data_IF_296111991654
#
_entry.id   IF_296111991654
#
_cell.length_a   1.000
_cell.length_b   1.000
_cell.length_c   1.000
_cell.angle_alpha   90.00
_cell.angle_beta   90.00
_cell.angle_gamma   90.00
#
_symmetry.space_group_name_H-M   'P 1'
#
loop_
_entity.id
_entity.type
_entity.pdbx_description
1 polymer ?
#
# COMPACT_ATOMS: atom_id res chain seq x y z
N UNK A 1 17.32 -13.95 -17.22
CA UNK A 1 15.87 -14.30 -17.65
C UNK A 1 15.31 -12.64 -18.29
N UNK A 2 14.32 -13.24 -19.90
CA UNK A 2 13.89 -12.00 -20.32
C UNK A 2 12.45 -11.53 -18.99
N UNK A 3 12.38 -10.24 -19.09
CA UNK A 3 11.50 -9.62 -18.05
C UNK A 3 10.42 -10.47 -18.59
N UNK A 4 9.82 -11.04 -17.39
CA UNK A 4 8.10 -11.73 -18.02
C UNK A 4 7.09 -10.90 -18.53
N UNK A 5 6.34 -11.64 -19.48
CA UNK A 5 5.20 -10.50 -20.11
C UNK A 5 4.01 -11.56 -19.85
N UNK A 6 2.86 -10.84 -19.36
CA UNK A 6 1.67 -11.52 -19.13
C UNK A 6 1.07 -11.83 -20.07
N UNK A 7 0.28 -12.60 -20.31
CA UNK A 7 -0.86 -13.45 -21.30
C UNK A 7 -1.78 -12.16 -21.30
N UNK A 8 -2.84 -12.18 -22.35
CA UNK A 8 -3.83 -11.32 -21.94
C UNK A 8 -4.79 -11.82 -20.97
N UNK A 9 -4.81 -12.90 -20.95
CA UNK A 9 -5.63 -13.58 -20.20
C UNK A 9 -4.85 -13.47 -18.38
N UNK A 10 -3.44 -13.62 -18.25
CA UNK A 10 -3.19 -12.76 -16.72
C UNK A 10 -3.21 -11.29 -16.33
N UNK A 11 -3.25 -10.92 -17.81
CA UNK A 11 -3.06 -9.05 -17.44
C UNK A 11 -4.34 -8.94 -17.18
N UNK A 12 -5.87 -9.67 -17.85
CA UNK A 12 -7.27 -9.42 -17.43
C UNK A 12 -7.52 -9.74 -15.94
N UNK A 13 -7.00 -11.01 -15.49
CA UNK A 13 -6.99 -11.15 -14.16
C UNK A 13 -6.23 -10.47 -13.04
N UNK A 14 -5.27 -9.67 -13.29
CA UNK A 14 -4.24 -8.99 -12.65
C UNK A 14 -5.05 -7.17 -12.62
N UNK A 15 -5.62 -6.84 -13.63
CA UNK A 15 -6.24 -5.67 -13.56
C UNK A 15 -8.01 -5.59 -13.13
N UNK A 16 -8.13 -6.95 -12.56
CA UNK A 16 -9.37 -6.84 -11.74
C UNK A 16 -9.16 -7.39 -10.05
N UNK A 17 -8.08 -7.14 -9.76
CA UNK A 17 -7.04 -7.81 -8.59
C UNK A 17 -7.18 -6.58 -7.29
N UNK A 18 -8.23 -6.06 -7.60
CA UNK A 18 -8.19 -5.14 -6.47
C UNK A 18 -8.50 -5.17 -5.19
N UNK A 19 -8.99 -6.41 -5.05
CA UNK A 19 -9.01 -7.00 -3.68
C UNK A 19 -8.47 -8.62 -3.76
N UNK A 20 -7.27 -8.31 -2.77
CA UNK A 20 -6.87 -9.71 -2.68
C UNK A 20 -7.51 -11.16 -1.96
N UNK A 21 -7.45 -11.95 -2.48
CA UNK A 21 -8.39 -12.56 -1.83
C UNK A 21 -7.42 -13.16 -0.25
N UNK A 22 -8.73 -13.25 0.96
CA UNK A 22 -7.78 -13.47 2.51
C UNK A 22 -8.38 -15.04 2.28
N UNK A 23 -7.29 -15.52 2.92
CA UNK A 23 -7.22 -17.14 3.28
C UNK A 23 -6.75 -16.94 4.79
N UNK A 24 -8.06 -17.09 5.90
CA UNK A 24 -7.69 -17.35 7.28
C UNK A 24 -6.32 -18.44 7.30
N UNK A 25 -6.51 -19.82 6.95
CA UNK A 25 -5.37 -20.51 7.66
C UNK A 25 -3.72 -20.11 6.93
N UNK A 26 -3.67 -18.89 6.22
CA UNK A 26 -2.53 -19.03 4.94
C UNK A 26 -2.18 -17.64 5.74
N UNK A 27 -2.92 -16.69 6.39
CA UNK A 27 -2.69 -15.17 6.58
C UNK A 27 -1.41 -15.38 7.39
N UNK A 28 -0.40 -14.17 6.49
CA UNK A 28 0.52 -13.60 7.13
C UNK A 28 0.78 -13.32 8.74
N UNK A 29 1.24 -14.01 9.26
CA UNK A 29 1.50 -13.23 10.62
C UNK A 29 1.54 -12.22 10.85
N UNK A 30 1.56 -11.28 12.19
CA UNK A 30 1.61 -10.06 12.87
C UNK A 30 1.10 -8.59 11.79
N UNK A 31 0.67 -9.22 10.80
CA UNK A 31 -0.77 -8.48 9.98
C UNK A 31 -2.28 -8.77 10.22
N UNK A 32 -3.22 -7.71 9.66
CA UNK A 32 -4.70 -7.98 9.78
C UNK A 32 -5.24 -7.70 8.63
N UNK A 33 -6.43 -8.32 8.10
CA UNK A 33 -6.78 -7.54 6.72
C UNK A 33 -7.82 -6.88 6.71
N UNK A 34 -8.09 -5.95 6.19
CA UNK A 34 -9.38 -5.21 6.30
C UNK A 34 -9.96 -5.07 4.72
N UNK A 35 -11.03 -4.75 4.53
CA UNK A 35 -11.44 -3.92 3.10
C UNK A 35 -12.23 -2.26 3.25
N UNK A 36 -12.11 -1.83 2.30
CA UNK A 36 -12.62 -0.38 2.06
C UNK A 36 -13.30 -0.35 0.68
N UNK A 37 -13.93 0.75 1.28
CA UNK A 37 -15.08 1.15 -0.52
C UNK A 37 -13.89 2.48 -1.54
N UNK A 38 -13.81 1.83 -2.49
CA UNK A 38 -13.13 2.24 -3.54
C UNK A 38 -14.05 3.58 -4.41
N UNK A 39 -14.66 4.23 -4.01
CA UNK A 39 -15.47 5.26 -4.60
C UNK A 39 -15.04 5.88 -5.97
N UNK A 40 -13.92 6.25 -6.29
CA UNK A 40 -13.55 6.35 -7.62
C UNK A 40 -13.32 5.23 -8.61
N UNK A 41 -13.54 4.15 -8.24
CA UNK A 41 -13.93 2.82 -9.32
C UNK A 41 -15.41 3.25 -9.45
N UNK A 42 -16.16 3.75 -8.93
CA UNK A 42 -17.73 3.29 -8.76
C UNK A 42 -18.56 3.11 -7.22
N UNK A 43 -20.16 3.51 -7.34
CA UNK A 43 -20.45 3.05 -6.29
C UNK A 43 -20.39 1.35 -5.69
N UNK A 44 -19.80 1.18 -4.78
CA UNK A 44 -20.12 -0.55 -4.16
C UNK A 44 -18.82 -1.00 -4.67
N UNK A 45 -17.87 -0.67 -5.10
CA UNK A 45 -16.42 -1.28 -5.43
C UNK A 45 -15.72 -1.20 -4.53
N UNK A 46 -14.73 -1.99 -3.79
CA UNK A 46 -13.58 -2.05 -3.08
C UNK A 46 -12.48 -2.68 -3.14
N UNK A 47 -11.80 -2.17 -2.66
CA UNK A 47 -10.34 -2.65 -2.29
C UNK A 47 -10.02 -3.40 -0.68
N UNK A 48 -8.69 -3.66 -0.93
CA UNK A 48 -8.41 -4.62 0.17
C UNK A 48 -7.35 -4.19 0.54
N UNK A 49 -6.75 -4.38 2.39
CA UNK A 49 -5.12 -3.88 2.52
C UNK A 49 -5.16 -4.79 3.73
N UNK A 50 -4.02 -4.81 4.05
CA UNK A 50 -3.36 -5.43 5.37
C UNK A 50 -2.38 -4.33 5.75
N UNK A 51 -2.98 -4.62 7.37
CA UNK A 51 -1.81 -3.67 8.43
C UNK A 51 -1.33 -4.13 9.35
N UNK A 52 -0.47 -3.40 10.24
CA UNK A 52 -0.04 -4.02 11.12
C UNK A 52 0.04 -2.39 12.17
N UNK A 53 -0.67 -2.91 13.73
CA UNK A 53 -1.22 -1.77 14.45
C UNK A 53 0.15 -1.53 15.69
N UNK A 54 0.80 -0.75 16.13
CA UNK A 54 2.01 -0.88 16.92
C UNK A 54 1.40 -1.28 18.36
N UNK A 55 2.53 -1.40 19.41
CA UNK A 55 2.72 -1.93 20.48
C UNK A 55 2.25 -1.12 21.43
N UNK A 56 1.11 -1.50 21.54
CA UNK A 56 0.40 -0.58 22.94
C UNK A 56 -0.84 0.19 22.26
N UNK A 57 -1.04 0.37 20.98
CA UNK A 57 -2.61 0.44 20.39
C UNK A 57 -3.47 0.49 21.14
N UNK A 58 -3.84 -1.41 21.26
CA UNK A 58 -5.17 -1.29 22.03
C UNK A 58 -5.37 -1.28 23.35
N UNK A 59 -4.53 -0.68 24.23
CA UNK A 59 -4.00 -0.50 25.76
C UNK A 59 -3.80 0.99 25.95
N UNK A 60 -3.45 1.93 25.06
CA UNK A 60 -3.47 3.59 24.96
C UNK A 60 -4.66 4.07 23.96
N UNK A 61 -5.58 4.05 24.36
CA UNK A 61 -6.68 4.91 23.64
C UNK A 61 -6.63 6.18 23.55
N UNK A 62 -5.76 6.93 24.01
CA UNK A 62 -5.74 8.59 23.85
C UNK A 62 -4.44 8.57 23.02
N UNK A 63 -3.42 7.88 22.70
CA UNK A 63 -2.33 8.19 21.71
C UNK A 63 -2.86 8.24 20.32
N UNK A 64 -2.72 9.21 19.43
CA UNK A 64 -2.36 9.01 18.30
C UNK A 64 -1.29 8.86 17.52
N UNK A 65 -1.33 7.85 16.40
CA UNK A 65 0.09 7.35 15.59
C UNK A 65 0.31 8.08 14.24
N UNK A 66 1.47 8.15 13.71
CA UNK A 66 2.31 8.33 12.51
C UNK A 66 1.90 7.11 11.88
N UNK A 67 1.75 6.89 10.36
CA UNK A 67 1.34 5.78 9.82
C UNK A 67 2.87 5.75 8.46
N UNK A 68 3.12 4.66 8.53
CA UNK A 68 3.85 3.95 7.33
C UNK A 68 2.71 3.35 6.05
N UNK A 69 2.83 4.26 4.77
CA UNK A 69 1.89 3.37 3.91
C UNK A 69 3.05 2.55 2.98
N UNK A 70 3.01 1.60 2.94
CA UNK A 70 4.13 0.27 2.28
C UNK A 70 3.28 -0.12 0.86
N UNK A 71 3.80 0.11 0.01
CA UNK A 71 3.98 -0.34 -1.47
C UNK A 71 4.37 -1.84 -2.11
N UNK A 72 3.58 -2.71 -2.53
CA UNK A 72 4.17 -3.98 -3.22
C UNK A 72 4.53 -3.68 -4.38
N UNK A 73 5.88 -4.69 -4.64
CA UNK A 73 6.24 -4.60 -6.72
C UNK A 73 5.19 -5.12 -7.10
N UNK A 74 5.41 -5.21 -8.44
CA UNK A 74 4.68 -5.50 -9.88
C UNK A 74 4.74 -7.19 -9.26
N UNK A 75 3.57 -7.53 -10.11
CA UNK A 75 3.68 -8.69 -10.11
C UNK A 75 3.09 -9.55 -9.03
N UNK A 76 2.90 -8.81 -7.84
CA UNK A 76 2.85 -9.11 -6.26
C UNK A 76 1.35 -8.46 -5.71
N UNK A 77 1.88 -8.83 -4.69
CA UNK A 77 0.35 -8.49 -3.80
C UNK A 77 0.70 -7.29 -2.48
N UNK A 78 -0.14 -7.42 -1.49
CA UNK A 78 0.05 -6.32 -0.18
C UNK A 78 0.45 -7.65 0.53
N UNK A 79 -0.21 -8.80 0.66
CA UNK A 79 0.05 -9.84 1.70
C UNK A 79 1.83 -10.10 1.63
N UNK A 80 2.54 -9.51 0.52
CA UNK A 80 4.05 -9.83 0.14
C UNK A 80 4.65 -9.32 1.27
N UNK A 81 3.67 -8.00 1.48
CA UNK A 81 4.47 -6.98 2.29
C UNK A 81 5.28 -7.70 3.76
N UNK A 82 4.65 -8.61 4.15
CA UNK A 82 4.93 -9.00 5.66
C UNK A 82 6.21 -9.19 6.48
N UNK A 83 7.36 -9.58 5.28
CA UNK A 83 8.74 -9.76 5.92
C UNK A 83 9.12 -8.15 5.73
N UNK A 84 8.75 -7.35 5.38
CA UNK A 84 8.91 -5.20 5.72
C UNK A 84 8.08 -5.46 6.99
N UNK A 85 6.98 -5.83 7.14
CA UNK A 85 6.30 -5.33 8.30
C UNK A 85 7.25 -6.35 9.68
N UNK A 86 7.78 -7.01 9.67
CA UNK A 86 8.25 -7.74 10.69
C UNK A 86 9.64 -6.90 10.63
N UNK A 87 9.94 -6.61 9.91
CA UNK A 87 11.23 -5.90 10.16
C UNK A 87 11.10 -4.19 11.11
N UNK A 88 10.10 -3.56 10.48
CA UNK A 88 9.42 -2.68 11.38
C UNK A 88 9.14 -2.79 12.55
N UNK A 89 8.36 -3.87 12.84
CA UNK A 89 7.92 -4.60 14.24
C UNK A 89 9.00 -5.05 15.06
N UNK A 90 10.27 -5.46 14.29
CA UNK A 90 11.17 -5.74 15.01
C UNK A 90 12.17 -4.17 15.84
N UNK A 91 11.85 -3.71 14.76
CA UNK A 91 12.76 -1.85 15.00
C UNK A 91 11.92 -1.23 15.96
N UNK A 92 10.78 -1.36 16.15
CA UNK A 92 10.13 -0.27 17.10
C UNK A 92 10.05 -1.30 18.39
N UNK A 93 9.92 -2.56 18.77
CA UNK A 93 10.13 -3.55 19.70
C UNK A 93 11.65 -2.80 20.95
N UNK A 94 12.57 -2.86 19.61
CA UNK A 94 13.61 -2.04 19.85
C UNK A 94 13.84 -1.24 20.31
N UNK A 95 12.86 -0.02 19.78
CA UNK A 95 13.07 1.36 20.33
C UNK A 95 13.64 2.27 19.48
N UNK A 96 14.39 1.39 17.94
CA UNK A 96 14.78 2.08 16.61
C UNK A 96 13.69 2.75 15.98
N UNK A 97 12.68 2.48 15.90
CA UNK A 97 11.30 3.24 15.23
C UNK A 97 10.32 3.37 16.58
N UNK A 98 9.69 4.94 16.17
CA UNK A 98 8.51 5.83 16.77
C UNK A 98 7.46 4.20 16.72
N UNK A 99 6.79 3.96 18.24
CA UNK A 99 5.24 3.22 17.10
C UNK A 99 3.98 3.93 16.10
N UNK A 100 4.22 2.85 15.31
CA UNK A 100 3.73 3.81 13.85
C UNK A 100 2.99 2.49 13.45
N UNK A 101 1.95 2.69 12.46
CA UNK A 101 0.49 2.47 11.88
C UNK A 101 1.56 1.60 10.72
N UNK A 102 1.36 0.53 10.45
CA UNK A 102 1.57 0.38 9.13
C UNK A 102 0.45 -0.35 8.00
N UNK A 103 0.59 0.06 6.55
CA UNK A 103 -0.61 0.09 5.81
C UNK A 103 -0.39 -0.35 4.84
N UNK A 104 -0.68 -1.57 4.06
CA UNK A 104 -0.30 -1.80 2.93
C UNK A 104 -1.51 -2.31 2.11
N UNK A 105 -1.74 -0.95 1.71
CA UNK A 105 -2.94 -1.41 0.27
C UNK A 105 -2.31 -2.30 -0.68
N UNK A 106 -3.63 -2.86 -0.94
CA UNK A 106 -3.97 -3.88 -2.38
C UNK A 106 -3.93 -3.14 -3.09
N UNK A 107 -3.05 -2.75 -4.15
CA UNK A 107 -3.01 -2.49 -5.63
C UNK A 107 -3.28 -3.28 -6.70
N UNK A 108 -3.32 -2.69 -8.11
CA UNK A 108 -3.14 -3.86 -9.32
C UNK A 108 -1.39 -4.17 -9.07
N UNK A 109 -1.48 -6.01 -9.34
CA UNK A 109 -0.30 -6.33 -9.68
C UNK A 109 0.31 -5.72 -10.64
N UNK A 110 -0.13 -4.71 -11.91
CA UNK A 110 0.32 -3.92 -13.05
C UNK A 110 -0.29 -2.65 -12.87
N UNK A 111 0.00 -1.37 -13.11
CA UNK A 111 0.00 -0.16 -13.48
C UNK A 111 0.72 0.87 -12.51
N UNK A 112 1.57 0.64 -11.75
CA UNK A 112 2.76 1.09 -11.86
C UNK A 112 2.58 2.49 -10.50
N UNK A 113 1.07 1.97 -9.80
CA UNK A 113 0.36 3.25 -8.92
C UNK A 113 -0.05 4.66 -9.55
N UNK A 114 -0.43 4.23 -11.12
CA UNK A 114 -0.63 5.62 -12.09
C UNK A 114 -2.41 5.59 -12.09
N UNK A 115 -2.77 6.67 -12.68
CA UNK A 115 -4.13 6.33 -13.28
C UNK A 115 -3.91 5.39 -14.75
N UNK A 116 -4.80 4.88 -15.54
CA UNK A 116 -4.78 4.85 -16.67
C UNK A 116 -4.94 6.04 -17.38
N UNK A 117 -4.06 6.10 -18.70
CA UNK A 117 -4.74 6.87 -19.87
C UNK A 117 -6.56 6.82 -19.93
N UNK A 118 -6.73 5.85 -20.14
CA UNK A 118 -8.24 5.71 -20.66
C UNK A 118 -9.02 5.73 -19.35
N UNK A 119 -8.67 6.21 -18.18
CA UNK A 119 -9.57 6.42 -16.71
C UNK A 119 -9.82 4.54 -16.26
N UNK A 120 -9.42 4.25 -16.95
CA UNK A 120 -10.14 2.60 -16.37
C UNK A 120 -9.62 2.10 -15.19
N UNK A 121 -7.91 2.23 -14.71
CA UNK A 121 -7.43 1.98 -14.21
C UNK A 121 -6.81 3.22 -13.11
N UNK A 122 -7.91 3.86 -12.10
CA UNK A 122 -7.39 4.72 -11.41
C UNK A 122 -6.93 4.37 -10.05
N UNK A 123 -5.75 4.04 -10.04
CA UNK A 123 -4.98 3.57 -9.24
C UNK A 123 -4.25 4.34 -8.11
N UNK A 124 -3.46 5.53 -8.80
CA UNK A 124 -3.46 6.30 -7.96
C UNK A 124 -4.00 7.23 -7.10
N UNK A 125 -5.63 7.42 -7.79
CA UNK A 125 -6.67 7.62 -7.49
C UNK A 125 -7.18 6.97 -5.87
N UNK A 126 -7.31 5.82 -5.88
CA UNK A 126 -7.65 4.61 -5.10
C UNK A 126 -6.70 4.96 -3.73
N UNK A 127 -5.25 5.28 -4.24
CA UNK A 127 -4.60 4.85 -2.98
C UNK A 127 -4.95 6.64 -2.07
N UNK A 128 -5.03 7.78 -2.63
CA UNK A 128 -5.06 9.30 -2.30
C UNK A 128 -6.43 9.64 -2.51
N UNK A 129 -7.47 9.12 -2.75
CA UNK A 129 -8.70 9.50 -2.32
C UNK A 129 -9.70 9.21 -1.58
N UNK A 130 -9.09 7.59 -1.45
CA UNK A 130 -10.32 6.23 -0.81
C UNK A 130 -9.50 5.95 0.21
N UNK A 131 -8.11 5.40 -0.23
CA UNK A 131 -7.62 4.22 1.00
C UNK A 131 -6.59 5.73 1.95
N UNK A 132 -5.81 6.97 1.36
CA UNK A 132 -5.59 7.45 2.48
C UNK A 132 -7.08 7.76 3.75
N UNK A 133 -7.59 8.69 2.93
CA UNK A 133 -9.01 8.69 4.11
C UNK A 133 -9.57 7.83 5.15
N UNK A 134 -9.32 6.39 4.56
CA UNK A 134 -9.86 5.08 4.90
C UNK A 134 -9.39 4.92 6.42
N UNK A 135 -7.99 5.07 6.23
CA UNK A 135 -7.05 4.67 7.03
C UNK A 135 -7.00 5.87 8.21
N UNK A 136 -7.10 6.90 7.92
CA UNK A 136 -7.51 8.10 8.73
C UNK A 136 -9.04 8.19 9.70
N UNK A 137 -9.83 7.53 9.08
CA UNK A 137 -10.47 7.42 9.56
C UNK A 137 -11.36 5.92 10.47
N UNK A 138 -10.46 5.13 10.18
CA UNK A 138 -10.35 3.72 10.44
C UNK A 138 -9.62 3.63 12.10
N UNK A 139 -8.32 4.56 11.84
CA UNK A 139 -7.04 4.14 12.91
C UNK A 139 -7.28 5.67 13.52
N UNK A 140 -6.42 5.66 14.86
CA UNK A 140 -5.68 6.95 15.44
C UNK A 140 -4.51 7.39 14.89
N UNK A 141 -4.58 7.93 13.66
CA UNK A 141 -3.40 8.60 13.59
C UNK A 141 -3.19 10.17 13.95
N UNK A 142 -2.33 10.57 13.52
CA UNK A 142 -1.79 12.09 13.97
C UNK A 142 -1.90 12.69 12.36
N UNK A 143 -1.95 12.26 11.84
CA UNK A 143 -1.67 12.70 10.20
C UNK A 143 -0.26 12.79 9.26
N UNK A 144 0.67 12.74 10.39
CA UNK A 144 2.03 12.27 9.80
C UNK A 144 1.68 10.96 8.95
N UNK A 145 2.65 10.93 8.19
CA UNK A 145 2.88 10.01 7.39
C UNK A 145 3.74 9.90 6.54
N UNK A 146 4.64 8.17 6.29
CA UNK A 146 5.37 8.15 5.20
C UNK A 146 4.71 7.30 4.13
N UNK A 147 5.48 7.01 2.88
CA UNK A 147 5.64 6.37 1.84
C UNK A 147 6.67 5.35 1.74
N UNK A 148 6.44 4.47 1.50
CA UNK A 148 7.50 3.31 1.43
C UNK A 148 7.17 2.41 0.11
N UNK A 149 7.89 1.92 -0.94
CA UNK A 149 7.80 0.93 -1.67
C UNK A 149 9.04 -0.12 -1.81
N UNK A 150 8.33 -1.65 -2.90
CA UNK A 150 9.45 -2.19 -3.34
C UNK A 150 9.17 -2.51 -5.44
N UNK A 151 10.32 -1.53 -6.06
CA UNK A 151 10.14 -1.99 -7.44
C UNK A 151 9.29 -1.62 -7.66
N UNK A 152 8.21 -1.37 -8.26
CA UNK A 152 6.96 -1.47 -9.15
C UNK A 152 6.65 -0.09 -7.85
N UNK A 153 6.27 -0.47 -6.62
CA UNK A 153 6.13 0.16 -4.95
C UNK A 153 6.54 1.00 -4.58
N UNK A 154 8.48 1.04 -4.99
CA UNK A 154 9.36 1.92 -5.44
C UNK A 154 8.94 3.43 -5.83
N UNK A 155 8.74 3.06 -7.48
CA UNK A 155 8.45 4.10 -8.34
C UNK A 155 6.92 4.91 -7.86
N UNK A 156 6.53 4.11 -7.68
CA UNK A 156 4.99 4.35 -6.53
C UNK A 156 5.14 4.98 -5.60
N UNK A 157 6.45 4.98 -4.58
CA UNK A 157 6.36 5.77 -3.56
C UNK A 157 7.07 6.94 -3.37
N UNK A 158 7.93 7.47 -5.20
CA UNK A 158 8.23 8.40 -5.42
C UNK A 158 7.47 8.95 -6.19
N UNK A 159 6.60 8.30 -7.17
CA UNK A 159 5.62 9.45 -7.67
C UNK A 159 4.55 9.79 -7.19
N UNK A 160 3.88 8.83 -5.83
CA UNK A 160 3.36 9.58 -5.29
C UNK A 160 3.75 10.82 -3.99
N UNK A 161 4.72 10.33 -3.75
CA UNK A 161 5.15 11.19 -2.42
C UNK A 161 5.83 12.31 -3.09
N UNK A 162 5.94 12.57 -4.08
CA UNK A 162 6.74 13.24 -4.81
C UNK A 162 5.55 14.27 -5.48
N UNK A 163 4.38 14.06 -5.81
CA UNK A 163 3.60 14.66 -6.50
C UNK A 163 2.57 15.21 -5.30
N UNK A 164 2.28 14.84 -4.42
CA UNK A 164 1.33 14.66 -3.43
C UNK A 164 2.27 15.24 -1.88
N UNK A 165 3.17 16.13 -2.16
CA UNK A 165 4.19 16.18 -1.19
C UNK A 165 3.69 16.85 0.32
N UNK A 166 2.53 17.33 -0.25
CA UNK A 166 1.63 17.96 1.21
C UNK A 166 0.62 16.70 2.28
N UNK A 167 0.75 15.46 1.54
CA UNK A 167 0.43 14.21 2.41
C UNK A 167 1.30 14.20 2.76
N UNK A 168 2.97 13.79 2.60
CA UNK A 168 3.57 12.65 2.77
C UNK A 168 5.15 13.47 3.58
N UNK A 169 5.54 13.06 5.05
CA UNK A 169 6.24 13.53 5.44
C UNK A 169 8.15 12.89 5.52
N UNK A 170 7.92 11.72 4.38
CA UNK A 170 8.70 10.86 4.25
C UNK A 170 8.54 9.83 3.29
N UNK A 171 9.45 9.87 2.23
CA UNK A 171 9.59 9.04 0.96
C UNK A 171 10.78 8.61 1.01
N UNK A 172 10.62 6.82 0.98
CA UNK A 172 11.28 5.91 0.52
C UNK A 172 11.27 4.58 -0.59
N UNK A 173 12.02 5.06 -1.77
CA UNK A 173 11.63 4.58 -2.93
C UNK A 173 12.87 3.37 -2.71
N UNK A 174 12.57 1.79 -1.75
CA UNK A 174 13.17 0.59 -2.02
C UNK A 174 13.43 0.17 -3.13
N UNK A 175 14.74 0.07 -4.35
CA UNK A 175 15.03 -0.28 -5.43
C UNK A 175 14.24 -0.07 -7.39
N UNK A 176 14.22 1.02 -6.97
CA UNK A 176 12.22 1.93 -7.57
C UNK A 176 12.65 1.07 -9.20
N UNK A 177 11.78 1.00 -9.96
CA UNK A 177 11.95 0.53 -11.18
C UNK A 177 12.17 2.06 -12.01
N UNK A 178 12.86 2.51 -12.87
CA UNK A 178 13.16 3.35 -13.61
C UNK A 178 12.49 3.25 -14.91
N UNK A 179 11.58 4.04 -14.97
CA UNK A 179 10.85 4.18 -16.28
C UNK A 179 11.57 4.95 -17.27
N UNK A 180 11.64 4.76 -18.82
CA UNK A 180 12.42 5.77 -19.21
C UNK A 180 10.96 6.50 -20.00
N UNK A 181 11.21 7.83 -20.31
CA UNK A 181 10.04 9.16 -20.39
C UNK A 181 9.69 8.44 -21.83
N UNK A 182 8.49 7.84 -21.62
CA UNK A 182 7.77 7.87 -23.27
C UNK A 182 8.22 8.82 -24.26
N UNK A 183 9.17 8.78 -25.57
CA UNK A 183 9.80 9.67 -26.52
C UNK A 183 8.62 10.13 -27.75
#
# INVERSE_FOLDING_TARGET
MPPYLPTPEELDQMNNEWVEPYDPENAPKNIEYGIYETTVRGQGTQGSYWYHLPPGYNTNTTQNYPVLIWLHGGMSRASQGAGAVEMYRAAMDAGKMPPTIIALPQALPVGWYLNSIDGKFPIEDVVIQNFIPHIDSTFRTNGKRGIEGFSMGGYGAAHLGFRYSELFHGVSPIAPAILPSPG
#
